data_IF_717973081807
#
_entry.id   IF_717973081807
#
_cell.length_a   1.000
_cell.length_b   1.000
_cell.length_c   1.000
_cell.angle_alpha   90.00
_cell.angle_beta   90.00
_cell.angle_gamma   90.00
#
_symmetry.space_group_name_H-M   'P 1'
#
loop_
_entity.id
_entity.type
_entity.pdbx_description
1 polymer ?
#
# COMPACT_ATOMS: atom_id res chain seq x y z
N UNK A 1 -20.67 -5.41 17.54
CA UNK A 1 -19.45 -5.52 16.49
C UNK A 1 -17.89 -4.64 16.76
N UNK A 2 -18.28 -3.67 15.92
CA UNK A 2 -16.71 -2.56 16.04
C UNK A 2 -16.60 -1.93 17.58
N UNK A 3 -17.99 -1.53 18.45
CA UNK A 3 -18.04 -1.06 19.49
C UNK A 3 -17.29 -1.87 20.79
N UNK A 4 -17.51 -3.26 20.93
CA UNK A 4 -17.12 -4.17 21.41
C UNK A 4 -15.67 -4.45 20.92
N UNK A 5 -14.74 -3.72 20.56
CA UNK A 5 -13.50 -4.33 20.12
C UNK A 5 -12.66 -3.43 20.63
N UNK A 6 -13.42 -2.04 20.92
CA UNK A 6 -12.55 -1.09 21.69
C UNK A 6 -11.89 -1.49 23.40
N UNK A 7 -12.38 -2.16 24.14
CA UNK A 7 -12.18 -2.71 25.20
C UNK A 7 -11.19 -3.58 24.96
N UNK A 8 -10.75 -5.03 23.94
CA UNK A 8 -10.62 -6.04 23.51
C UNK A 8 -8.54 -5.01 22.95
N UNK A 9 -9.26 -4.11 22.53
CA UNK A 9 -7.67 -3.76 22.13
C UNK A 9 -7.07 -3.45 23.12
N UNK A 10 -7.81 -2.33 24.21
CA UNK A 10 -7.21 -1.39 25.15
C UNK A 10 -6.24 -2.73 26.17
N UNK A 11 -7.31 -3.50 26.66
CA UNK A 11 -6.45 -4.82 27.25
C UNK A 11 -5.34 -5.71 26.45
N UNK A 12 -5.50 -5.71 24.84
CA UNK A 12 -4.17 -5.88 24.20
C UNK A 12 -3.20 -5.53 25.03
N UNK A 13 -2.95 -3.98 24.67
CA UNK A 13 -1.47 -3.01 24.54
C UNK A 13 -1.60 -2.79 25.70
N UNK A 14 -2.07 -3.07 26.95
CA UNK A 14 -1.89 -3.12 27.95
C UNK A 14 -1.00 -4.38 28.52
N UNK A 15 -1.49 -5.65 28.36
CA UNK A 15 -0.44 -6.72 28.04
C UNK A 15 0.73 -7.00 27.82
N UNK A 16 1.06 -6.16 26.20
CA UNK A 16 2.43 -6.06 26.24
C UNK A 16 2.67 -4.75 25.30
N UNK A 17 3.18 -4.18 26.01
CA UNK A 17 3.66 -2.16 25.48
C UNK A 17 4.53 -2.19 24.69
N UNK A 18 5.23 -2.99 24.63
CA UNK A 18 5.76 -3.29 22.93
C UNK A 18 5.42 -4.14 21.39
N UNK A 19 4.49 -4.89 21.50
CA UNK A 19 3.42 -5.17 21.00
C UNK A 19 2.64 -4.25 19.80
N UNK A 20 3.24 -4.09 18.63
CA UNK A 20 2.77 -3.10 17.47
C UNK A 20 1.32 -3.71 16.90
N UNK A 21 1.07 -5.03 17.41
CA UNK A 21 -0.32 -5.72 16.21
C UNK A 21 -1.57 -5.13 17.24
N UNK A 22 -1.88 -4.70 18.55
CA UNK A 22 -3.11 -4.12 18.82
C UNK A 22 -3.28 -2.58 18.75
N UNK A 23 -2.04 -1.74 18.18
CA UNK A 23 -2.37 -0.68 17.25
C UNK A 23 -2.32 -0.14 16.13
N UNK A 24 -2.07 -1.45 15.42
CA UNK A 24 -2.83 -1.19 14.04
C UNK A 24 -4.03 -1.68 13.92
N UNK A 25 -4.57 -2.59 15.00
CA UNK A 25 -5.87 -3.11 14.80
C UNK A 25 -6.68 -1.70 15.60
N UNK A 26 -6.48 -1.05 16.36
CA UNK A 26 -6.98 0.19 17.28
C UNK A 26 -7.27 1.32 15.95
N UNK A 27 -6.36 1.42 14.82
CA UNK A 27 -6.01 2.46 14.14
C UNK A 27 -7.04 1.89 12.95
N UNK A 28 -7.28 0.75 12.26
CA UNK A 28 -8.03 0.11 11.60
C UNK A 28 -9.51 0.83 12.40
N UNK A 29 -9.53 0.03 13.45
CA UNK A 29 -10.94 0.45 13.98
C UNK A 29 -11.21 1.74 13.88
N UNK A 30 -10.49 2.93 14.48
CA UNK A 30 -10.84 4.06 14.34
C UNK A 30 -11.07 4.79 12.63
N UNK A 31 -10.27 4.14 11.73
CA UNK A 31 -11.20 3.78 10.18
C UNK A 31 -12.28 4.06 10.48
N UNK A 32 -12.75 2.47 10.85
CA UNK A 32 -13.99 1.81 10.28
C UNK A 32 -14.60 2.50 11.05
N UNK A 33 -15.21 2.86 12.44
CA UNK A 33 -15.80 3.71 13.28
C UNK A 33 -16.18 5.39 13.24
N UNK A 34 -15.19 5.69 11.93
CA UNK A 34 -15.30 6.84 11.25
C UNK A 34 -14.68 8.11 12.72
N UNK A 35 -14.14 7.52 13.60
CA UNK A 35 -13.10 8.28 14.40
C UNK A 35 -12.54 9.60 14.65
N UNK A 36 -12.71 11.11 15.11
CA UNK A 36 -12.48 12.03 14.65
C UNK A 36 -10.95 11.90 14.74
N UNK A 37 -10.46 12.84 14.15
CA UNK A 37 -8.57 13.32 14.52
C UNK A 37 -7.89 12.94 15.38
N UNK A 38 -8.31 13.60 17.06
CA UNK A 38 -7.83 13.74 17.87
C UNK A 38 -7.35 12.44 18.06
N UNK A 39 -8.65 11.16 18.46
CA UNK A 39 -8.64 10.34 18.96
C UNK A 39 -7.54 9.43 17.71
N UNK A 40 -7.28 9.41 16.39
CA UNK A 40 -6.36 8.61 15.67
C UNK A 40 -4.77 9.37 16.39
N UNK A 41 -4.98 10.55 16.11
CA UNK A 41 -4.02 11.39 16.98
C UNK A 41 -3.21 10.44 17.61
N UNK A 42 -4.01 10.45 18.51
CA UNK A 42 -3.49 9.54 20.39
C UNK A 42 -3.19 8.03 20.64
N UNK A 43 -3.93 7.86 19.22
CA UNK A 43 -3.67 6.25 18.56
C UNK A 43 -2.36 6.28 18.29
N UNK A 44 -1.71 7.09 16.93
CA UNK A 44 -0.77 6.91 16.04
C UNK A 44 0.30 7.12 16.97
N UNK A 45 0.60 8.09 17.55
CA UNK A 45 1.55 8.55 18.31
C UNK A 45 2.13 7.33 19.21
N UNK A 46 0.92 6.66 20.06
CA UNK A 46 1.21 5.54 20.69
C UNK A 46 1.61 4.27 20.03
N UNK A 47 1.54 4.01 18.76
CA UNK A 47 1.71 3.32 17.82
C UNK A 47 3.16 3.87 17.38
N UNK A 48 3.79 4.59 17.49
CA UNK A 48 4.80 5.46 16.48
C UNK A 48 5.79 4.76 17.62
N UNK A 49 6.02 5.53 19.11
CA UNK A 49 6.45 5.68 20.24
C UNK A 49 6.40 4.21 20.76
N UNK A 50 6.02 2.89 20.52
CA UNK A 50 6.38 1.27 20.51
C UNK A 50 7.24 1.06 19.38
N UNK A 51 6.42 0.95 18.33
CA UNK A 51 7.23 0.54 17.00
C UNK A 51 7.08 1.56 16.14
N UNK A 52 8.33 2.70 15.75
CA UNK A 52 8.34 3.39 15.15
C UNK A 52 8.22 3.23 13.45
N UNK A 53 8.90 1.89 13.22
CA UNK A 53 8.72 1.25 11.48
C UNK A 53 8.11 0.07 11.23
N UNK A 54 6.76 0.15 12.42
CA UNK A 54 5.82 -1.07 12.13
C UNK A 54 4.64 -0.69 10.87
N UNK A 55 5.37 -1.72 9.62
CA UNK A 55 4.75 -1.19 8.27
C UNK A 55 3.29 -1.39 8.37
N UNK A 56 2.48 -2.37 9.11
CA UNK A 56 1.02 -2.42 9.42
C UNK A 56 0.57 -1.26 10.16
N UNK A 57 0.93 -0.76 10.99
CA UNK A 57 0.59 0.44 11.59
C UNK A 57 0.26 1.89 10.75
N UNK A 58 1.88 2.15 9.68
CA UNK A 58 1.69 2.83 9.03
C UNK A 58 0.93 2.95 7.86
N UNK A 59 0.22 1.80 7.37
CA UNK A 59 -0.49 1.29 6.55
C UNK A 59 -2.22 1.90 6.77
N UNK A 60 -2.37 1.34 8.07
CA UNK A 60 -3.26 1.41 9.25
C UNK A 60 -3.51 2.72 8.76
N UNK A 61 -2.68 3.71 9.30
CA UNK A 61 -2.72 5.31 9.64
C UNK A 61 -3.07 6.18 8.00
N UNK A 62 -2.27 5.27 7.21
CA UNK A 62 -2.47 5.85 5.44
C UNK A 62 -4.00 5.99 5.27
N UNK A 63 -4.46 4.61 5.59
CA UNK A 63 -5.73 4.60 5.19
C UNK A 63 -6.64 5.32 5.94
N UNK A 64 -6.37 5.53 6.85
CA UNK A 64 -7.18 6.27 7.87
C UNK A 64 -7.08 7.72 7.44
N UNK A 65 -6.17 8.16 6.73
CA UNK A 65 -5.83 10.12 6.34
C UNK A 65 -6.67 9.80 5.50
N UNK A 66 -6.74 8.76 4.03
CA UNK A 66 -7.13 8.58 2.93
C UNK A 66 -8.44 8.49 2.96
N UNK A 67 -9.31 8.04 4.02
CA UNK A 67 -10.61 7.79 4.37
C UNK A 67 -10.93 9.33 4.60
N UNK A 68 -10.51 10.35 5.48
CA UNK A 68 -11.12 11.51 5.51
C UNK A 68 -10.45 12.68 4.92
N UNK A 69 -9.10 12.68 4.26
CA UNK A 69 -9.20 14.15 3.27
C UNK A 69 -9.80 13.61 1.86
N UNK A 70 -10.96 12.25 1.92
CA UNK A 70 -11.44 12.22 0.63
C UNK A 70 -10.36 11.95 -0.84
N UNK A 71 -9.84 11.70 -0.75
CA UNK A 71 -9.15 11.32 -2.38
C UNK A 71 -7.99 12.70 -2.51
N UNK A 72 -7.59 13.25 -1.39
CA UNK A 72 -6.72 14.09 -0.96
C UNK A 72 -5.50 13.21 -1.43
N UNK A 73 -4.87 12.51 -2.51
CA UNK A 73 -3.74 11.85 -2.61
C UNK A 73 -2.59 12.79 -1.88
N UNK A 74 -2.17 14.21 -2.24
CA UNK A 74 -0.99 15.05 -1.70
C UNK A 74 -0.99 14.46 -0.80
N UNK A 75 -1.96 14.83 0.07
CA UNK A 75 -1.71 14.48 1.77
C UNK A 75 -1.20 12.93 2.50
N UNK A 76 -1.90 11.93 1.44
CA UNK A 76 -1.41 11.18 1.60
C UNK A 76 0.16 10.40 1.28
N UNK A 77 0.68 10.85 0.20
CA UNK A 77 1.99 10.91 0.11
C UNK A 77 2.63 12.35 1.29
N UNK A 78 2.21 13.32 1.42
CA UNK A 78 2.76 13.77 2.40
C UNK A 78 3.28 13.27 4.18
N UNK A 79 2.01 12.30 4.59
CA UNK A 79 2.33 11.60 5.04
C UNK A 79 3.31 10.67 4.87
N UNK A 80 3.02 9.88 3.69
CA UNK A 80 3.80 8.73 3.61
C UNK A 80 5.44 8.70 3.12
N UNK A 81 5.49 10.03 2.35
CA UNK A 81 7.18 10.47 2.00
C UNK A 81 8.40 10.28 3.36
N UNK A 82 7.58 11.45 4.07
CA UNK A 82 8.92 11.32 5.53
C UNK A 82 8.96 10.45 6.29
N UNK A 83 7.30 9.45 6.42
CA UNK A 83 7.51 7.93 7.02
C UNK A 83 8.63 7.13 6.33
N UNK A 84 8.58 6.72 4.93
CA UNK A 84 9.47 6.22 4.37
C UNK A 84 11.32 6.84 4.23
N UNK A 85 11.24 8.05 4.49
CA UNK A 85 12.50 8.75 4.61
C UNK A 85 13.19 8.21 5.85
N UNK A 86 12.45 8.81 6.76
CA UNK A 86 12.82 8.15 8.23
C UNK A 86 13.05 6.66 8.53
N UNK A 87 12.72 5.78 7.67
CA UNK A 87 12.80 4.37 7.88
C UNK A 87 13.98 3.65 7.85
N UNK A 88 14.30 2.64 8.32
CA UNK A 88 15.82 1.90 8.32
C UNK A 88 15.91 1.63 6.75
N UNK A 89 17.22 1.51 6.31
CA UNK A 89 17.11 0.63 5.23
C UNK A 89 16.75 -0.90 5.39
N UNK A 90 15.90 -1.51 3.97
CA UNK A 90 15.04 -2.79 4.53
C UNK A 90 14.14 -2.81 5.56
N UNK A 91 13.08 -1.39 5.98
CA UNK A 91 12.00 -1.16 6.41
C UNK A 91 11.07 -1.54 5.44
N UNK A 92 9.98 -2.15 5.30
CA UNK A 92 8.81 -2.09 4.94
C UNK A 92 7.68 -0.93 4.40
N UNK A 93 8.05 -0.21 5.53
CA UNK A 93 7.42 1.09 5.52
C UNK A 93 7.84 2.04 4.04
N UNK A 94 9.48 2.40 3.53
CA UNK A 94 9.90 2.45 2.83
C UNK A 94 9.27 2.31 1.50
N UNK A 95 8.00 1.31 1.43
CA UNK A 95 7.25 1.58 0.33
C UNK A 95 5.75 2.24 0.68
N UNK A 96 5.54 3.05 1.40
CA UNK A 96 4.72 3.45 2.19
C UNK A 96 4.30 4.84 0.86
N UNK A 97 5.04 5.21 0.25
CA UNK A 97 4.72 6.15 -1.16
C UNK A 97 4.29 5.50 -2.07
N UNK A 98 4.64 4.28 -1.94
CA UNK A 98 3.91 2.95 -3.22
C UNK A 98 2.63 2.71 -3.60
N UNK A 99 2.44 3.09 -1.80
CA UNK A 99 0.95 2.96 -1.32
C UNK A 99 -0.45 3.91 -2.30
N UNK A 100 0.58 5.36 -1.50
CA UNK A 100 -0.06 6.44 -1.76
C UNK A 100 -0.45 6.77 -3.43
N UNK A 101 0.52 6.08 -4.02
CA UNK A 101 0.82 6.29 -5.44
C UNK A 101 -0.69 4.82 -5.91
N UNK A 102 -0.25 3.69 -5.50
CA UNK A 102 -1.67 2.95 -5.87
C UNK A 102 -3.10 3.49 -5.40
N UNK A 103 -2.95 4.09 -4.50
CA UNK A 103 -4.24 5.14 -4.33
C UNK A 103 -4.76 5.86 -5.11
N UNK A 104 -3.87 6.85 -5.53
CA UNK A 104 -4.16 7.64 -6.58
C UNK A 104 -4.30 7.03 -8.29
N UNK A 105 -3.82 5.93 -8.24
CA UNK A 105 -3.84 5.27 -9.75
C UNK A 105 -5.50 4.46 -9.95
N UNK A 106 -5.43 4.16 -8.76
CA UNK A 106 -6.83 3.33 -8.64
C UNK A 106 -8.47 4.11 -8.26
N UNK A 107 -7.99 5.59 -7.87
CA UNK A 107 -8.95 6.38 -7.60
C UNK A 107 -9.36 7.18 -8.46
N UNK A 108 -10.11 7.95 -8.74
CA UNK A 108 -10.36 8.84 -9.87
C UNK A 108 -10.95 10.32 -9.66
N UNK A 109 -10.55 10.63 -7.99
CA UNK A 109 -11.22 11.57 -7.33
C UNK A 109 -9.87 12.48 -7.02
N UNK A 110 -10.18 13.82 -6.89
CA UNK A 110 -9.16 14.63 -6.23
C UNK A 110 -8.23 14.97 -6.70
N UNK A 111 -6.99 16.15 -6.39
CA UNK A 111 -6.26 16.93 -7.67
C UNK A 111 -5.26 16.35 -7.82
N UNK A 112 -4.86 16.90 -9.45
CA UNK A 112 -3.60 15.86 -9.48
C UNK A 112 -2.11 15.54 -8.95
N UNK A 113 -1.88 14.42 -9.36
CA UNK A 113 -0.57 13.60 -8.32
C UNK A 113 0.64 14.25 -9.48
N UNK A 114 1.87 15.17 -9.31
CA UNK A 114 3.11 15.00 -10.29
C UNK A 114 3.15 13.93 -10.82
N UNK A 115 3.42 13.77 -12.20
CA UNK A 115 3.95 12.16 -12.36
C UNK A 115 4.98 11.88 -11.55
N UNK A 116 6.20 13.14 -11.73
CA UNK A 116 7.64 12.98 -10.90
C UNK A 116 7.33 12.15 -9.47
N UNK A 117 6.47 12.63 -9.02
CA UNK A 117 6.12 11.55 -7.60
C UNK A 117 5.57 10.60 -7.42
N UNK A 118 4.69 10.05 -8.25
CA UNK A 118 4.80 8.56 -8.63
C UNK A 118 6.02 7.90 -9.53
N UNK A 119 7.01 8.36 -9.65
CA UNK A 119 8.03 7.85 -10.66
C UNK A 119 8.91 7.74 -9.45
N UNK A 120 9.35 8.34 -8.67
CA UNK A 120 10.00 8.53 -7.28
C UNK A 120 9.47 7.67 -6.27
N UNK A 121 8.17 7.68 -5.89
CA UNK A 121 7.47 6.46 -5.22
C UNK A 121 7.90 4.61 -5.95
N UNK A 122 7.59 4.52 -7.00
CA UNK A 122 8.00 3.42 -7.95
C UNK A 122 9.93 3.31 -7.83
N UNK A 123 10.57 4.08 -8.18
CA UNK A 123 12.04 4.00 -7.81
C UNK A 123 12.55 3.73 -6.38
N UNK A 124 11.92 4.06 -5.65
CA UNK A 124 12.19 3.96 -3.90
C UNK A 124 11.83 2.63 -3.91
N UNK A 125 10.39 2.01 -4.72
CA UNK A 125 10.12 0.62 -4.05
C UNK A 125 10.97 -0.46 -4.68
N UNK A 126 11.05 0.03 -5.81
CA UNK A 126 12.08 -1.19 -7.20
C UNK A 126 13.40 -1.23 -5.83
N UNK A 127 14.30 -0.13 -5.75
CA UNK A 127 15.17 -0.07 -4.99
C UNK A 127 15.72 -1.13 -3.57
N UNK A 128 14.28 -0.68 -3.36
CA UNK A 128 13.56 -1.62 -1.62
C UNK A 128 13.66 -3.23 -1.79
N UNK A 129 12.43 -3.54 -3.13
CA UNK A 129 12.38 -4.95 -3.51
C UNK A 129 13.98 -5.90 -4.14
N UNK A 130 14.54 -4.55 -4.18
CA UNK A 130 15.65 -5.49 -4.55
C UNK A 130 17.10 -5.73 -3.67
N UNK A 131 16.61 -5.91 -2.27
CA UNK A 131 17.34 -5.70 -1.18
C UNK A 131 16.41 -7.11 -0.43
N UNK A 132 16.00 -7.66 -0.92
CA UNK A 132 15.50 -8.95 -0.57
C UNK A 132 15.83 -9.90 -1.52
N UNK A 133 15.79 -11.64 -1.36
CA UNK A 133 15.92 -12.32 -2.19
C UNK A 133 14.28 -12.45 -2.82
N UNK A 134 15.00 -13.22 -4.10
CA UNK A 134 13.90 -13.07 -5.01
C UNK A 134 13.08 -14.25 -4.51
N UNK A 135 11.62 -14.31 -4.45
CA UNK A 135 10.65 -15.39 -4.12
C UNK A 135 11.19 -15.50 -2.28
N UNK A 136 10.84 -14.32 -1.74
CA UNK A 136 11.10 -13.82 0.13
C UNK A 136 9.37 -13.34 0.11
N UNK A 137 9.10 -13.99 0.98
CA UNK A 137 7.68 -13.92 1.54
C UNK A 137 7.36 -12.73 2.08
N UNK A 138 8.16 -12.04 2.37
CA UNK A 138 8.27 -10.91 3.78
C UNK A 138 7.65 -9.76 2.98
N UNK A 139 8.76 -9.47 1.62
CA UNK A 139 8.10 -8.43 0.55
C UNK A 139 6.88 -8.49 -0.36
N UNK A 140 6.52 -9.60 -0.16
CA UNK A 140 5.53 -10.07 -1.07
C UNK A 140 4.18 -8.88 -1.48
N UNK A 141 3.71 -8.63 -0.47
CA UNK A 141 2.35 -7.61 -0.67
C UNK A 141 2.76 -6.48 -1.49
N UNK A 142 4.76 -6.18 -0.90
CA UNK A 142 5.07 -4.48 -1.80
C UNK A 142 5.58 -4.90 -3.12
N UNK A 143 5.79 -6.27 -3.58
CA UNK A 143 6.15 -6.93 -5.03
C UNK A 143 4.82 -6.92 -5.88
N UNK A 144 3.81 -6.74 -5.19
CA UNK A 144 2.32 -7.56 -6.13
C UNK A 144 2.19 -5.92 -6.16
N UNK A 145 1.98 -4.89 -5.18
CA UNK A 145 1.91 -3.57 -5.49
C UNK A 145 2.88 -2.93 -6.51
N UNK A 146 4.26 -2.95 -6.08
CA UNK A 146 4.95 -2.49 -7.43
C UNK A 146 4.53 -2.89 -8.31
N UNK A 147 4.66 -4.43 -8.73
CA UNK A 147 4.12 -4.83 -10.66
C UNK A 147 2.80 -3.83 -10.56
N UNK A 148 2.09 -3.54 -9.68
CA UNK A 148 0.61 -2.98 -10.29
C UNK A 148 0.63 -1.46 -10.67
N UNK A 149 1.50 -1.06 -9.73
CA UNK A 149 1.74 0.42 -9.93
C UNK A 149 2.69 0.35 -11.54
N UNK A 150 3.57 -0.22 -11.16
CA UNK A 150 5.34 -0.36 -12.59
C UNK A 150 4.33 -0.46 -14.15
N UNK A 151 3.37 -1.57 -14.48
CA UNK A 151 2.39 -1.51 -15.11
C UNK A 151 1.77 -0.21 -15.81
N UNK A 152 1.07 0.43 -14.23
CA UNK A 152 -0.21 1.88 -14.42
C UNK A 152 0.74 3.14 -14.87
N UNK A 153 2.36 3.12 -14.86
CA UNK A 153 2.95 3.83 -15.27
C UNK A 153 4.02 3.44 -16.08
N UNK A 154 3.47 2.15 -17.39
CA UNK A 154 3.96 1.74 -18.18
C UNK A 154 5.77 1.68 -18.40
N UNK A 155 5.87 0.74 -17.04
CA UNK A 155 7.42 1.07 -16.58
C UNK A 155 7.18 -0.74 -17.19
N UNK A 156 7.30 -1.51 -17.97
CA UNK A 156 7.12 -2.58 -18.49
C UNK A 156 8.40 -3.28 -18.54
N UNK A 157 9.46 -3.07 -18.74
CA UNK A 157 10.74 -3.83 -18.08
C UNK A 157 10.77 -3.93 -16.60
N UNK A 158 11.03 -2.95 -16.39
CA UNK A 158 10.81 -3.36 -14.35
C UNK A 158 9.82 -3.90 -13.98
N UNK A 159 8.51 -3.81 -14.76
CA UNK A 159 7.27 -4.92 -14.22
C UNK A 159 7.98 -6.47 -14.63
N UNK A 160 8.55 -6.64 -16.06
CA UNK A 160 8.90 -8.01 -16.18
C UNK A 160 9.74 -8.31 -14.85
N UNK A 161 10.65 -7.51 -14.40
CA UNK A 161 12.15 -8.06 -13.81
C UNK A 161 11.06 -8.41 -12.27
N UNK A 162 10.30 -7.15 -11.79
CA UNK A 162 9.84 -7.71 -10.39
C UNK A 162 8.70 -8.95 -10.50
N UNK A 163 8.19 -8.99 -11.57
CA UNK A 163 7.72 -10.64 -11.94
C UNK A 163 8.34 -11.57 -11.15
N UNK A 164 9.81 -11.75 -11.90
CA UNK A 164 11.06 -12.57 -11.52
C UNK A 164 10.77 -13.14 -10.05
N UNK A 165 11.25 -11.37 -9.44
CA UNK A 165 11.32 -11.79 -7.53
C UNK A 165 9.92 -11.71 -7.19
N UNK A 166 8.91 -11.58 -7.63
CA UNK A 166 7.96 -12.41 -7.15
C UNK A 166 7.71 -13.76 -6.75
N UNK A 167 8.16 -14.93 -7.98
CA UNK A 167 8.05 -16.14 -8.06
C UNK A 167 6.22 -16.27 -7.23
N UNK A 168 6.38 -17.33 -6.98
CA UNK A 168 5.00 -18.08 -6.48
C UNK A 168 3.94 -16.88 -5.87
N UNK A 169 4.77 -15.87 -4.95
CA UNK A 169 3.71 -15.21 -4.31
C UNK A 169 2.55 -14.35 -4.69
N UNK A 170 1.83 -14.59 -5.11
CA UNK A 170 0.49 -13.72 -5.42
C UNK A 170 -0.16 -13.44 -4.01
N UNK A 171 -0.66 -12.11 -3.73
CA UNK A 171 -1.08 -11.52 -2.49
C UNK A 171 -2.38 -11.19 -2.51
N UNK A 172 -3.36 -10.87 -1.78
CA UNK A 172 -4.75 -10.31 -1.85
C UNK A 172 -4.75 -9.31 -2.23
N UNK A 173 -3.77 -8.01 -1.72
CA UNK A 173 -3.70 -6.87 -1.94
C UNK A 173 -1.82 -7.05 -2.61
N UNK A 174 -2.40 -5.72 -4.10
CA UNK A 174 -3.72 -4.74 -4.68
C UNK A 174 -4.48 -5.65 -5.28
N UNK A 175 -4.48 -6.68 -5.81
CA UNK A 175 -5.49 -7.54 -6.78
C UNK A 175 -6.97 -7.53 -6.20
N UNK A 176 -7.30 -7.26 -4.84
CA UNK A 176 -8.65 -7.10 -4.81
C UNK A 176 -9.66 -5.82 -4.29
N UNK A 177 -8.56 -5.29 -4.71
CA UNK A 177 -9.01 -3.54 -4.92
C UNK A 177 -9.66 -3.30 -6.44
N UNK A 178 -8.83 -4.05 -6.89
CA UNK A 178 -8.61 -3.78 -8.79
C UNK A 178 -9.51 -4.85 -9.67
N UNK A 179 -9.90 -6.08 -9.38
CA UNK A 179 -10.68 -6.96 -9.70
C UNK A 179 -11.71 -7.80 -8.82
N UNK A 180 -12.49 -8.07 -8.71
CA UNK A 180 -13.51 -9.25 -8.35
C UNK A 180 -13.01 -10.46 -8.49
N UNK A 181 -12.27 -10.93 -9.48
CA UNK A 181 -11.37 -11.99 -9.35
C UNK A 181 -9.67 -11.87 -9.53
N UNK A 182 -9.61 -11.69 -8.21
CA UNK A 182 -7.79 -10.92 -7.60
C UNK A 182 -6.84 -11.86 -7.86
N UNK A 183 -7.25 -13.28 -8.01
CA UNK A 183 -6.03 -14.62 -8.14
C UNK A 183 -5.75 -14.47 -9.87
N UNK A 184 -7.08 -14.71 -10.47
CA UNK A 184 -7.17 -14.67 -11.69
C UNK A 184 -6.83 -13.57 -12.70
N UNK A 185 -6.57 -12.19 -12.32
CA UNK A 185 -6.63 -11.36 -12.44
C UNK A 185 -4.94 -10.99 -12.78
N UNK A 186 -4.44 -11.56 -11.37
CA UNK A 186 -2.99 -11.58 -11.27
C UNK A 186 -2.00 -12.66 -12.92
N UNK A 187 -2.80 -13.70 -12.53
CA UNK A 187 -2.72 -14.94 -13.18
C UNK A 187 -2.52 -14.52 -15.31
N UNK A 188 -3.67 -14.16 -15.23
CA UNK A 188 -3.45 -13.56 -16.60
C UNK A 188 -2.40 -12.47 -17.04
N UNK A 189 -2.21 -11.41 -16.00
CA UNK A 189 -1.44 -10.37 -16.08
C UNK A 189 0.31 -11.33 -16.26
N UNK A 190 0.09 -12.10 -15.27
CA UNK A 190 1.74 -13.06 -15.55
C UNK A 190 2.13 -13.87 -16.61
N UNK A 191 1.14 -14.31 -16.91
CA UNK A 191 0.95 -15.09 -18.44
C UNK A 191 1.12 -13.94 -19.59
N UNK A 192 0.87 -12.72 -19.71
CA UNK A 192 1.16 -11.81 -20.22
C UNK A 192 2.19 -11.32 -20.15
N UNK A 193 2.88 -11.10 -19.45
CA UNK A 193 4.38 -10.55 -19.03
C UNK A 193 5.60 -11.94 -19.05
N UNK A 194 5.12 -12.90 -19.17
CA UNK A 194 5.79 -14.24 -19.08
C UNK A 194 6.23 -14.08 -21.58
N UNK A 195 5.14 -14.28 -21.40
CA UNK A 195 4.67 -14.34 -22.94
C UNK A 195 5.31 -13.41 -23.89
N UNK A 196 5.86 -12.56 -23.60
CA UNK A 196 6.32 -11.03 -23.90
C UNK A 196 5.20 -10.20 -24.52
N UNK A 197 3.71 -10.37 -24.17
CA UNK A 197 2.78 -9.29 -24.59
C UNK A 197 3.19 -8.20 -24.88
N UNK A 198 2.50 -7.88 -26.20
CA UNK A 198 3.37 -5.91 -26.52
C UNK A 198 2.62 -5.08 -25.41
N UNK A 199 2.64 -4.18 -25.55
CA UNK A 199 2.34 -3.04 -24.13
C UNK A 199 0.93 -2.55 -24.28
N UNK A 200 0.52 -2.90 -25.62
CA UNK A 200 -1.17 -2.31 -25.40
C UNK A 200 -2.28 -3.70 -25.20
N UNK A 201 -1.56 -5.05 -25.07
CA UNK A 201 -2.04 -6.17 -24.56
C UNK A 201 -1.83 -6.36 -23.01
N UNK A 202 -1.06 -5.98 -22.64
CA UNK A 202 -0.85 -5.43 -21.22
C UNK A 202 -1.76 -4.19 -20.36
N UNK A 203 -1.82 -3.17 -21.43
CA UNK A 203 -2.77 -2.11 -21.03
C UNK A 203 -3.89 -2.22 -21.03
N UNK A 204 -4.81 -3.16 -22.25
CA UNK A 204 -6.01 -3.69 -22.11
C UNK A 204 -6.04 -4.71 -21.01
N UNK A 205 -5.43 -5.33 -20.13
CA UNK A 205 -5.81 -6.00 -18.66
C UNK A 205 -5.87 -5.04 -17.68
N UNK A 206 -5.20 -4.30 -17.73
CA UNK A 206 -5.52 -2.67 -16.32
C UNK A 206 -6.86 -1.98 -16.31
N UNK A 207 -7.70 -2.32 -15.13
CA UNK A 207 -9.15 -1.96 -15.00
C UNK A 207 -8.52 -0.28 -15.20
N UNK A 208 -9.63 0.42 -16.04
CA UNK A 208 -9.64 2.23 -16.43
C UNK A 208 -9.95 2.34 -14.81
N UNK A 209 -9.24 3.45 -14.27
CA UNK A 209 -9.64 3.88 -13.13
C UNK A 209 -11.35 4.42 -13.62
N UNK A 210 -12.26 4.57 -12.83
CA UNK A 210 -13.62 5.00 -13.17
C UNK A 210 -13.62 6.10 -13.16
N UNK A 211 -13.31 7.24 -14.24
CA UNK A 211 -13.98 8.28 -14.07
C UNK A 211 -14.92 9.30 -13.56
N UNK A 212 -14.10 10.13 -12.14
CA UNK A 212 -15.15 11.38 -12.30
C UNK A 212 -15.72 11.98 -12.96
N UNK A 213 -17.11 11.86 -13.22
CA UNK A 213 -17.96 12.54 -13.85
C UNK A 213 -17.97 13.91 -12.93
N UNK A 214 -17.32 14.94 -12.98
CA UNK A 214 -18.27 16.53 -12.42
C UNK A 214 -19.14 16.52 -12.64
#
# INVERSE_FOLDING_TARGET
LLREASPLITAAARADDRDPVPWRIALDHARGSRAGHRYFEELWEAAVRRSPHHYGCHVAALRYLATFWHGSHRECFDFAEPAAQDAPPGSLVQALPLRAAFGYLTDACGPEVPRERLLAAADRAVALSARFPAADPRPAEVRNNLLYVLLRLERWEEARTQLALIGPYATSFPWNRVSEDPLGHFLRLRDALLTDAPPGALAALLPTPPRSHV
#
